data_IF_491614121912
#
_entry.id   IF_491614121912
#
_cell.length_a   1.000
_cell.length_b   1.000
_cell.length_c   1.000
_cell.angle_alpha   90.00
_cell.angle_beta   90.00
_cell.angle_gamma   90.00
#
_symmetry.space_group_name_H-M   'P 1'
#
loop_
_entity.id
_entity.type
_entity.pdbx_description
1 polymer ?
#
# COMPACT_ATOMS: atom_id res chain seq x y z
N UNK A 1 -34.24 21.35 19.15
CA UNK A 1 -34.73 20.21 19.74
C UNK A 1 -35.47 19.39 18.92
N UNK A 2 -35.24 17.52 18.44
CA UNK A 2 -36.24 16.65 17.79
C UNK A 2 -37.49 16.51 17.80
N UNK A 3 -37.97 16.94 19.49
CA UNK A 3 -39.62 16.88 19.57
C UNK A 3 -39.40 18.17 20.58
N UNK A 4 -40.08 18.90 20.56
CA UNK A 4 -40.33 20.17 21.18
C UNK A 4 -41.38 19.80 21.76
N UNK A 5 -41.74 19.97 23.02
CA UNK A 5 -42.89 19.30 23.85
C UNK A 5 -43.54 19.59 25.51
N UNK A 6 -44.32 19.59 25.89
CA UNK A 6 -44.45 19.24 27.29
C UNK A 6 -43.83 17.61 27.82
N UNK A 7 -43.32 18.02 28.83
CA UNK A 7 -42.88 16.82 29.42
C UNK A 7 -42.76 16.83 30.92
N UNK A 8 -43.53 15.55 31.30
CA UNK A 8 -43.79 15.45 32.93
C UNK A 8 -42.33 14.56 33.48
N UNK A 9 -42.22 15.60 34.81
CA UNK A 9 -40.79 14.82 35.42
C UNK A 9 -40.86 15.24 37.07
N UNK A 10 -39.74 14.92 37.86
CA UNK A 10 -39.74 15.38 38.50
C UNK A 10 -38.58 16.15 39.05
N UNK A 11 -38.63 17.11 40.60
CA UNK A 11 -37.94 18.22 40.72
C UNK A 11 -36.47 17.83 40.79
N UNK A 12 -36.01 16.79 40.81
CA UNK A 12 -34.48 16.16 40.96
C UNK A 12 -34.35 15.50 39.48
N UNK A 13 -35.27 15.72 38.38
CA UNK A 13 -34.30 15.35 37.24
C UNK A 13 -33.30 16.88 36.59
N UNK A 14 -32.64 16.15 36.06
CA UNK A 14 -31.87 16.73 35.77
C UNK A 14 -32.11 17.73 33.83
N UNK A 15 -31.21 18.93 33.44
CA UNK A 15 -31.45 19.25 32.36
C UNK A 15 -31.36 17.93 31.50
N UNK A 16 -30.19 17.58 31.23
CA UNK A 16 -30.27 16.10 30.31
C UNK A 16 -31.51 15.09 30.47
N UNK A 17 -32.06 15.22 31.49
CA UNK A 17 -33.21 14.13 31.33
C UNK A 17 -34.13 14.14 30.85
N UNK A 18 -34.11 15.97 30.58
CA UNK A 18 -35.50 16.47 30.03
C UNK A 18 -34.91 16.92 28.37
N UNK A 19 -33.76 16.93 28.18
CA UNK A 19 -32.99 16.94 26.71
C UNK A 19 -33.53 15.33 25.83
N UNK A 20 -33.15 14.37 26.68
CA UNK A 20 -33.17 13.40 26.16
C UNK A 20 -34.39 12.62 26.03
N UNK A 21 -35.46 13.03 27.14
CA UNK A 21 -36.70 12.36 26.81
C UNK A 21 -37.48 13.46 25.70
N UNK A 22 -36.82 14.85 25.46
CA UNK A 22 -37.29 15.66 24.17
C UNK A 22 -36.56 14.95 22.72
N UNK A 23 -35.96 13.87 22.84
CA UNK A 23 -35.21 13.41 21.50
C UNK A 23 -33.79 14.05 21.17
N UNK A 24 -32.96 14.60 22.12
CA UNK A 24 -31.94 15.12 22.39
C UNK A 24 -31.61 16.55 21.53
N UNK A 25 -30.65 17.34 21.32
CA UNK A 25 -30.11 18.67 20.75
C UNK A 25 -30.24 18.00 18.72
N UNK A 26 -31.43 18.87 18.38
CA UNK A 26 -31.23 18.64 16.87
C UNK A 26 -29.37 19.07 16.55
N UNK A 27 -28.69 18.30 15.63
CA UNK A 27 -27.88 18.39 15.46
C UNK A 27 -27.30 19.41 14.34
N UNK A 28 -28.44 19.14 13.56
CA UNK A 28 -27.95 20.65 12.54
C UNK A 28 -28.76 22.30 12.72
N UNK A 29 -29.75 22.13 13.88
CA UNK A 29 -30.44 23.15 13.85
C UNK A 29 -30.00 23.72 15.29
N UNK A 30 -30.14 23.28 16.70
CA UNK A 30 -29.82 23.42 17.91
C UNK A 30 -28.44 23.48 18.22
N UNK A 31 -28.48 24.37 19.42
CA UNK A 31 -27.17 25.30 20.15
C UNK A 31 -26.99 23.86 20.99
N UNK A 32 -25.60 23.28 20.96
CA UNK A 32 -24.76 22.76 22.65
C UNK A 32 -24.43 24.03 23.42
N UNK A 33 -24.05 24.71 22.81
CA UNK A 33 -23.49 26.09 23.88
C UNK A 33 -24.59 27.28 24.08
N UNK A 34 -26.10 27.26 23.41
CA UNK A 34 -26.91 28.22 23.84
C UNK A 34 -27.81 27.30 24.24
N UNK A 35 -28.06 26.60 25.62
CA UNK A 35 -29.36 26.28 25.90
C UNK A 35 -29.53 27.16 27.54
N UNK A 36 -30.94 27.60 27.53
CA UNK A 36 -31.17 28.59 28.69
C UNK A 36 -32.70 27.72 29.09
N UNK A 37 -32.42 28.29 30.72
CA UNK A 37 -33.64 27.55 31.46
C UNK A 37 -33.90 28.86 31.76
N UNK A 38 -35.32 29.08 31.49
CA UNK A 38 -36.76 30.20 32.17
C UNK A 38 -37.49 29.67 32.84
N UNK A 39 -38.16 30.59 34.02
CA UNK A 39 -39.00 30.47 34.56
C UNK A 39 -39.78 31.59 34.81
N UNK A 40 -41.00 31.54 33.56
CA UNK A 40 -41.83 32.95 32.89
C UNK A 40 -40.70 33.70 31.90
N UNK A 41 -41.05 34.86 32.60
CA UNK A 41 -39.88 35.91 31.73
C UNK A 41 -38.73 35.90 32.42
N UNK A 42 -38.05 35.06 33.55
CA UNK A 42 -36.75 35.44 33.73
C UNK A 42 -36.00 34.48 33.41
N UNK A 43 -34.33 34.41 32.87
CA UNK A 43 -33.27 33.18 32.86
C UNK A 43 -32.81 32.68 33.66
N UNK A 44 -32.76 31.37 34.44
CA UNK A 44 -32.17 31.03 35.34
C UNK A 44 -31.29 30.52 35.75
N UNK A 45 -30.78 30.16 34.24
CA UNK A 45 -28.88 29.38 33.71
C UNK A 45 -28.79 29.31 32.23
N UNK A 46 -28.31 29.72 32.26
CA UNK A 46 -27.00 29.28 30.73
C UNK A 46 -26.39 27.91 30.86
N UNK A 47 -26.57 26.90 29.81
CA UNK A 47 -25.89 25.70 29.94
C UNK A 47 -25.03 25.45 28.86
N UNK A 48 -23.77 25.25 28.71
CA UNK A 48 -23.07 24.81 27.61
C UNK A 48 -22.61 23.26 27.88
N UNK A 49 -23.63 22.48 27.03
CA UNK A 49 -23.20 21.04 26.86
C UNK A 49 -22.10 20.46 26.99
N UNK A 50 -21.08 21.25 25.94
CA UNK A 50 -19.46 20.75 26.05
C UNK A 50 -18.80 20.73 27.20
N UNK A 51 -19.22 21.36 28.15
CA UNK A 51 -18.40 21.67 29.50
C UNK A 51 -18.87 20.27 30.33
N UNK A 52 -20.44 19.25 29.98
CA UNK A 52 -20.53 18.20 30.49
C UNK A 52 -19.80 16.87 29.87
N UNK A 53 -19.92 17.52 28.23
CA UNK A 53 -19.35 16.11 27.35
C UNK A 53 -17.75 16.09 27.32
N UNK A 54 -17.51 17.32 27.77
CA UNK A 54 -15.45 17.19 27.72
C UNK A 54 -15.22 16.99 29.10
N UNK A 55 -15.83 17.39 30.20
CA UNK A 55 -15.11 17.62 31.21
C UNK A 55 -16.05 17.52 32.77
N UNK A 56 -16.77 16.57 32.27
CA UNK A 56 -18.59 16.17 32.88
C UNK A 56 -18.98 16.70 33.50
N UNK A 57 -18.76 18.04 33.70
CA UNK A 57 -18.98 19.54 34.50
C UNK A 57 -20.65 19.76 33.84
N UNK A 58 -21.77 19.45 34.93
CA UNK A 58 -22.98 20.45 35.02
C UNK A 58 -23.60 21.29 35.89
N UNK A 59 -23.97 22.28 35.58
CA UNK A 59 -24.86 22.84 36.78
C UNK A 59 -25.64 22.00 37.31
N UNK A 60 -26.23 21.81 39.02
CA UNK A 60 -27.35 21.20 39.58
C UNK A 60 -28.21 22.51 39.03
N UNK A 61 -29.62 22.43 38.16
CA UNK A 61 -30.45 23.37 38.23
C UNK A 61 -31.71 22.14 38.71
N UNK A 62 -32.26 22.34 39.88
CA UNK A 62 -33.73 22.23 40.72
C UNK A 62 -34.73 22.87 39.37
N UNK A 63 -35.74 21.72 38.64
CA UNK A 63 -36.70 22.45 37.86
C UNK A 63 -38.11 22.39 38.54
N UNK A 64 -38.92 23.28 38.65
CA UNK A 64 -40.27 23.68 38.72
C UNK A 64 -41.59 23.66 37.86
N UNK A 65 -42.77 23.20 37.69
CA UNK A 65 -43.58 23.29 36.69
C UNK A 65 -43.70 25.10 36.48
N UNK A 66 -43.91 24.76 34.88
CA UNK A 66 -43.69 26.53 34.09
C UNK A 66 -41.93 26.40 34.23
N UNK A 67 -41.08 25.81 34.53
CA UNK A 67 -39.63 25.62 33.81
C UNK A 67 -39.77 25.70 32.49
N UNK A 68 -39.36 25.96 31.60
CA UNK A 68 -39.08 26.10 30.00
C UNK A 68 -37.84 26.22 29.54
N UNK A 69 -36.61 24.48 29.30
CA UNK A 69 -36.00 24.71 28.63
C UNK A 69 -36.02 25.10 26.94
N UNK A 70 -35.13 26.09 26.80
CA UNK A 70 -35.17 26.75 25.57
C UNK A 70 -33.83 25.97 24.82
N UNK A 71 -33.85 25.79 23.54
CA UNK A 71 -32.39 25.58 23.33
C UNK A 71 -32.24 26.63 22.04
N UNK A 72 -30.87 26.91 22.21
CA UNK A 72 -30.88 28.46 20.90
C UNK A 72 -30.72 27.81 19.34
N UNK A 73 -30.89 28.55 18.47
CA UNK A 73 -30.13 28.29 17.50
C UNK A 73 -28.80 28.14 17.26
N UNK A 74 -28.66 26.89 16.39
CA UNK A 74 -27.06 26.90 16.27
C UNK A 74 -26.21 28.27 15.92
N UNK A 75 -24.76 28.99 16.61
CA UNK A 75 -24.33 30.04 16.02
C UNK A 75 -23.41 29.27 14.87
N UNK A 76 -21.99 29.60 15.42
CA UNK A 76 -20.28 29.51 14.79
C UNK A 76 -20.06 28.35 14.82
N UNK A 77 -19.75 27.55 13.72
CA UNK A 77 -19.40 26.02 13.85
C UNK A 77 -17.84 25.92 12.99
N UNK A 78 -17.17 24.99 13.15
CA UNK A 78 -15.74 24.88 12.92
C UNK A 78 -16.11 23.06 12.27
N UNK A 79 -15.79 22.38 11.41
CA UNK A 79 -15.45 20.74 11.10
C UNK A 79 -13.86 20.54 11.33
N UNK A 80 -13.99 19.08 12.34
CA UNK A 80 -12.46 19.30 12.43
C UNK A 80 -12.56 17.30 11.63
N UNK A 81 -11.24 16.98 11.37
CA UNK A 81 -11.25 15.71 10.52
C UNK A 81 -9.80 14.99 10.28
N UNK A 82 -9.35 14.18 9.81
CA UNK A 82 -8.20 13.49 9.90
C UNK A 82 -7.92 12.60 11.10
N UNK A 83 -6.69 12.94 11.59
CA UNK A 83 -5.80 12.37 12.57
C UNK A 83 -6.15 12.66 14.12
N UNK A 84 -7.83 12.72 14.58
CA UNK A 84 -8.03 13.02 15.52
C UNK A 84 -8.62 12.38 16.20
N UNK A 85 -9.52 12.20 17.35
CA UNK A 85 -10.29 10.91 17.95
C UNK A 85 -11.69 11.71 18.18
N UNK A 86 -11.89 12.66 18.05
CA UNK A 86 -13.26 13.64 17.64
C UNK A 86 -13.29 14.30 16.63
N UNK A 87 -13.47 13.30 15.68
CA UNK A 87 -14.11 14.11 14.06
C UNK A 87 -15.14 14.37 13.79
N UNK A 88 -15.50 15.34 14.27
CA UNK A 88 -17.11 16.19 14.77
C UNK A 88 -16.85 17.60 13.92
N UNK A 89 -18.16 18.59 13.83
CA UNK A 89 -18.78 19.75 13.77
C UNK A 89 -18.49 19.98 15.35
N UNK A 90 -17.91 21.26 15.63
CA UNK A 90 -18.07 21.73 17.27
C UNK A 90 -18.54 23.28 16.89
N UNK A 91 -19.38 23.49 17.69
CA UNK A 91 -20.32 24.79 18.17
C UNK A 91 -19.36 25.48 18.87
N UNK A 92 -19.04 27.39 18.92
CA UNK A 92 -18.81 28.31 19.35
C UNK A 92 -19.26 28.87 19.82
N UNK A 93 -19.34 30.08 20.74
CA UNK A 93 -20.16 30.82 20.91
C UNK A 93 -20.11 32.60 20.43
N UNK A 94 -18.52 32.57 20.17
CA UNK A 94 -18.17 33.76 19.67
C UNK A 94 -17.70 33.58 18.12
N UNK A 95 -17.18 34.38 17.15
CA UNK A 95 -17.31 34.49 15.63
C UNK A 95 -15.68 34.05 15.51
N UNK A 96 -14.87 33.66 16.23
CA UNK A 96 -13.82 33.09 16.50
C UNK A 96 -13.47 32.20 17.94
N UNK A 97 -12.74 31.01 16.74
CA UNK A 97 -12.63 30.16 18.78
C UNK A 97 -10.59 29.62 18.39
N UNK A 98 -9.68 29.88 19.40
CA UNK A 98 -8.24 30.06 19.71
C UNK A 98 -8.22 28.06 18.80
N UNK A 99 -7.08 27.86 18.16
CA UNK A 99 -7.08 26.48 17.51
C UNK A 99 -6.02 25.51 18.92
N UNK A 100 -5.64 26.12 19.29
CA UNK A 100 -5.38 25.38 21.08
C UNK A 100 -6.65 24.71 21.63
N UNK A 101 -7.72 25.96 21.66
CA UNK A 101 -9.08 25.43 22.31
C UNK A 101 -9.99 23.99 21.24
N UNK A 102 -9.52 24.28 19.94
CA UNK A 102 -10.21 23.43 19.11
C UNK A 102 -9.81 22.25 19.19
N UNK A 103 -7.99 22.15 19.05
CA UNK A 103 -7.43 21.18 19.32
C UNK A 103 -8.13 20.02 21.00
N UNK A 104 -7.98 20.98 21.83
CA UNK A 104 -8.57 20.32 22.59
C UNK A 104 -10.05 19.37 22.89
N UNK A 105 -10.91 19.68 22.11
CA UNK A 105 -11.96 19.59 22.09
C UNK A 105 -11.84 18.38 20.46
N UNK A 106 -10.76 18.62 19.40
CA UNK A 106 -10.74 17.28 18.67
C UNK A 106 -9.74 16.01 18.90
N UNK A 107 -9.03 16.43 19.83
CA UNK A 107 -8.23 15.46 20.64
C UNK A 107 -7.43 14.77 19.60
N UNK A 108 -6.18 15.44 18.82
CA UNK A 108 -5.36 14.94 17.97
C UNK A 108 -4.61 13.57 18.52
N UNK A 109 -4.72 12.41 17.51
CA UNK A 109 -4.00 10.77 17.98
C UNK A 109 -2.46 11.13 18.12
N UNK A 110 -1.92 10.38 19.00
CA UNK A 110 -0.63 10.44 19.09
C UNK A 110 0.35 10.38 17.60
N UNK A 111 0.82 11.23 17.49
CA UNK A 111 2.03 11.11 16.22
C UNK A 111 1.18 12.11 15.18
N UNK A 112 0.04 12.84 15.45
CA UNK A 112 -0.40 13.88 14.36
C UNK A 112 0.90 14.88 14.11
N UNK A 113 1.34 15.55 13.09
CA UNK A 113 2.24 16.79 13.30
C UNK A 113 1.68 17.82 12.70
N UNK A 114 0.96 17.61 12.17
CA UNK A 114 0.37 18.96 11.22
C UNK A 114 -0.92 19.15 11.48
N UNK A 115 -1.33 20.55 10.73
CA UNK A 115 -2.88 20.96 10.62
C UNK A 115 -2.83 21.67 9.45
N UNK A 116 -4.21 21.43 9.26
CA UNK A 116 -4.63 22.38 7.51
C UNK A 116 -6.18 23.17 7.96
N UNK A 117 -6.24 24.44 7.84
CA UNK A 117 -7.46 24.92 8.32
C UNK A 117 -7.33 25.79 6.48
N UNK A 118 -8.54 25.09 6.69
CA UNK A 118 -9.69 25.61 5.46
C UNK A 118 -10.19 26.51 5.17
N UNK A 119 -10.14 28.09 5.55
CA UNK A 119 -11.19 29.38 5.17
C UNK A 119 -12.06 28.61 4.39
N UNK A 120 -13.44 28.72 4.80
CA UNK A 120 -14.75 28.78 3.96
C UNK A 120 -15.62 30.21 4.06
N UNK A 121 -14.67 31.12 4.41
CA UNK A 121 -15.28 32.54 4.55
C UNK A 121 -15.52 33.29 2.80
N UNK A 122 -16.40 33.91 2.31
CA UNK A 122 -16.73 34.46 1.01
C UNK A 122 -16.19 33.77 -0.14
N UNK A 123 -15.96 34.35 -1.19
CA UNK A 123 -16.08 33.33 -2.62
C UNK A 123 -14.70 32.44 -2.93
N UNK A 124 -13.34 32.71 -1.80
CA UNK A 124 -12.30 32.76 -2.49
C UNK A 124 -11.93 31.02 -1.15
N UNK A 125 -11.79 30.06 -1.19
CA UNK A 125 -11.18 28.80 -0.52
C UNK A 125 -9.93 29.30 0.13
N UNK A 126 -9.05 29.29 0.66
CA UNK A 126 -7.72 29.49 1.21
C UNK A 126 -7.47 28.15 2.15
N UNK A 127 -6.13 27.77 2.05
CA UNK A 127 -6.10 26.71 2.48
C UNK A 127 -3.93 27.11 3.56
N UNK A 128 -4.20 27.03 4.42
CA UNK A 128 -3.51 27.23 5.33
C UNK A 128 -2.54 26.06 6.01
N UNK A 129 -1.41 26.09 6.09
CA UNK A 129 -0.85 24.70 6.13
C UNK A 129 0.11 24.74 7.13
N UNK A 130 0.13 24.04 8.04
CA UNK A 130 0.81 24.76 9.80
C UNK A 130 1.24 22.94 10.48
N UNK A 131 3.17 23.45 11.09
CA UNK A 131 3.42 22.31 12.26
C UNK A 131 1.71 22.31 13.61
N UNK A 132 1.46 21.78 14.40
CA UNK A 132 0.61 21.60 15.34
C UNK A 132 1.36 22.08 16.29
N UNK A 133 2.28 22.39 16.72
CA UNK A 133 3.10 23.18 17.52
C UNK A 133 3.30 24.62 16.99
N UNK A 134 2.54 24.81 16.17
CA UNK A 134 2.51 26.12 15.76
C UNK A 134 0.59 26.85 16.10
N UNK A 135 -0.09 26.16 16.64
CA UNK A 135 -1.43 25.98 16.86
C UNK A 135 -1.14 27.50 17.98
N UNK A 136 -0.43 27.65 19.18
CA UNK A 136 -0.51 29.09 19.58
C UNK A 136 -0.60 30.51 19.27
N UNK A 137 -1.55 31.02 18.93
CA UNK A 137 -1.85 32.43 18.34
C UNK A 137 -2.80 32.50 16.71
N UNK A 138 -2.94 31.31 16.77
CA UNK A 138 -4.00 31.06 15.68
C UNK A 138 -5.49 30.79 15.83
N UNK A 139 -6.45 31.16 14.93
CA UNK A 139 -7.62 31.05 15.40
C UNK A 139 -8.63 30.51 14.32
N UNK A 140 -9.32 29.69 14.62
CA UNK A 140 -10.71 29.65 13.70
C UNK A 140 -11.74 30.47 13.28
N UNK A 141 -12.52 30.87 12.40
CA UNK A 141 -13.61 31.23 12.07
C UNK A 141 -14.87 30.48 11.79
N UNK A 142 -16.30 30.92 11.76
CA UNK A 142 -16.84 30.52 11.54
C UNK A 142 -16.69 29.61 10.39
N UNK A 143 -17.59 28.71 9.92
CA UNK A 143 -17.30 27.53 8.80
C UNK A 143 -16.31 27.18 8.29
N UNK A 144 -15.20 27.56 9.26
CA UNK A 144 -13.66 26.72 8.95
C UNK A 144 -13.65 25.10 9.09
N UNK A 145 -13.01 24.93 8.03
CA UNK A 145 -12.56 23.33 8.71
C UNK A 145 -10.86 22.79 8.88
N UNK A 146 -10.89 22.12 10.18
CA UNK A 146 -9.60 21.64 10.51
C UNK A 146 -8.96 20.46 10.04
N UNK A 147 -8.10 20.17 9.26
CA UNK A 147 -8.07 18.78 9.08
C UNK A 147 -6.18 18.33 9.63
N UNK A 148 -6.41 17.47 10.51
CA UNK A 148 -5.56 17.13 11.38
C UNK A 148 -4.23 15.67 10.48
N UNK A 149 -3.16 16.15 10.48
CA UNK A 149 -2.48 14.73 9.52
C UNK A 149 -1.34 14.64 10.20
N UNK A 150 -0.66 13.49 10.11
CA UNK A 150 0.78 12.90 10.03
C UNK A 150 1.55 13.04 8.80
N UNK A 151 2.41 14.27 8.61
CA UNK A 151 3.11 14.37 7.91
C UNK A 151 4.83 14.09 8.30
N UNK A 152 5.35 12.98 8.56
CA UNK A 152 6.02 12.27 8.84
C UNK A 152 7.05 11.79 7.21
N UNK A 153 8.31 12.40 7.77
CA UNK A 153 9.42 11.57 6.63
C UNK A 153 10.54 10.78 6.94
N UNK A 154 10.73 9.99 6.49
CA UNK A 154 11.33 8.68 7.33
C UNK A 154 12.69 9.20 7.83
N UNK A 155 13.01 8.89 8.62
CA UNK A 155 14.61 9.30 9.41
C UNK A 155 14.98 8.21 9.10
N UNK A 156 15.17 6.87 9.16
CA UNK A 156 15.33 5.88 9.22
C UNK A 156 14.92 4.88 8.16
N UNK A 157 15.84 4.07 7.37
CA UNK A 157 15.06 2.55 6.79
C UNK A 157 15.62 1.54 7.75
N UNK A 158 14.99 0.52 7.47
CA UNK A 158 15.11 -0.95 8.01
C UNK A 158 15.29 -1.87 6.62
N UNK A 159 16.74 -2.70 6.55
CA UNK A 159 16.83 -3.35 5.54
C UNK A 159 17.13 -5.00 6.23
N UNK A 160 16.47 -5.79 5.66
CA UNK A 160 16.47 -7.19 5.97
C UNK A 160 17.76 -7.77 5.60
N UNK A 161 18.40 -8.55 6.24
CA UNK A 161 19.68 -9.81 5.37
C UNK A 161 19.28 -11.15 5.60
N UNK A 162 19.27 -11.56 5.07
CA UNK A 162 18.58 -12.80 5.13
C UNK A 162 20.08 -14.05 4.44
N UNK A 163 19.69 -15.27 4.39
CA UNK A 163 20.60 -16.12 3.60
C UNK A 163 21.63 -17.05 4.93
N UNK A 164 22.67 -17.16 3.71
CA UNK A 164 24.11 -16.90 4.90
C UNK A 164 25.13 -16.29 5.21
N UNK A 165 24.53 -15.99 6.65
CA UNK A 165 25.31 -15.58 7.62
C UNK A 165 25.30 -15.75 8.78
N UNK A 166 25.85 -15.23 9.88
CA UNK A 166 26.25 -15.03 11.14
C UNK A 166 26.19 -13.63 11.89
N UNK A 167 25.24 -12.80 11.15
CA UNK A 167 25.30 -11.37 11.86
C UNK A 167 23.83 -11.52 12.03
N UNK A 168 23.21 -10.04 12.41
CA UNK A 168 21.90 -9.27 12.33
C UNK A 168 21.23 -9.37 11.05
N UNK A 169 20.09 -9.92 11.06
CA UNK A 169 19.15 -10.16 9.94
C UNK A 169 18.45 -8.92 9.53
N UNK A 170 18.19 -7.82 10.55
CA UNK A 170 17.72 -6.47 10.29
C UNK A 170 19.32 -5.08 10.40
N UNK A 171 18.85 -4.19 9.58
CA UNK A 171 20.00 -3.55 9.65
C UNK A 171 19.21 -2.17 9.80
N UNK A 172 19.02 -1.27 10.54
CA UNK A 172 18.43 0.26 10.70
C UNK A 172 19.72 0.84 10.05
N UNK A 173 19.52 1.89 8.70
CA UNK A 173 20.29 2.95 8.82
C UNK A 173 19.47 4.32 8.53
N UNK A 174 20.21 5.84 8.21
CA UNK A 174 19.95 6.62 7.63
C UNK A 174 19.22 6.48 6.52
N UNK A 175 17.97 7.51 6.32
CA UNK A 175 17.32 7.31 4.79
C UNK A 175 18.04 7.94 4.22
N UNK A 176 18.21 7.19 2.38
CA UNK A 176 19.18 7.61 1.94
C UNK A 176 20.76 6.58 1.76
N UNK A 177 20.37 5.74 2.25
CA UNK A 177 22.17 4.76 3.09
C UNK A 177 22.12 3.91 1.99
N UNK A 178 23.06 3.40 1.30
CA UNK A 178 23.59 2.74 0.12
C UNK A 178 23.89 1.42 0.55
N UNK A 179 24.56 0.14 -0.08
CA UNK A 179 24.58 -1.01 -0.04
C UNK A 179 25.61 -1.41 0.71
N UNK A 180 26.58 -0.57 0.74
CA UNK A 180 28.26 -0.40 0.80
C UNK A 180 28.10 -0.16 2.51
N UNK A 181 26.67 0.62 3.11
CA UNK A 181 26.85 0.51 4.23
C UNK A 181 26.39 -0.48 5.07
N UNK A 182 25.50 -1.15 4.23
CA UNK A 182 25.03 -2.82 4.72
C UNK A 182 26.07 -3.42 4.64
N UNK A 183 26.98 -3.89 3.23
CA UNK A 183 27.64 -4.45 3.48
C UNK A 183 28.93 -4.70 4.52
N UNK A 184 29.25 -3.55 4.86
CA UNK A 184 29.71 -3.51 6.44
C UNK A 184 29.66 -3.50 7.19
N UNK A 185 28.05 -3.98 7.43
CA UNK A 185 27.63 -4.47 8.80
C UNK A 185 27.56 -6.39 8.61
N UNK A 186 27.30 -6.35 7.59
CA UNK A 186 27.10 -8.09 7.35
C UNK A 186 28.66 -9.04 7.63
N UNK A 187 28.27 -9.73 8.35
CA UNK A 187 29.03 -11.05 8.74
C UNK A 187 29.03 -12.23 7.98
N UNK A 188 29.63 -12.50 7.10
CA UNK A 188 29.86 -13.39 6.35
C UNK A 188 30.67 -14.77 7.30
N UNK A 189 29.90 -15.78 6.58
CA UNK A 189 30.08 -16.86 7.38
C UNK A 189 30.98 -17.77 6.29
N UNK A 190 31.49 -19.23 6.55
CA UNK A 190 31.92 -19.93 5.70
C UNK A 190 31.47 -20.59 4.21
N UNK A 191 29.63 -20.57 4.09
CA UNK A 191 29.00 -20.50 3.37
C UNK A 191 28.65 -19.62 2.36
N UNK A 192 28.57 -17.94 3.39
CA UNK A 192 28.53 -17.47 2.38
C UNK A 192 29.05 -17.12 0.58
N UNK A 193 28.23 -16.54 0.08
CA UNK A 193 28.05 -16.48 -1.52
C UNK A 193 28.52 -15.16 -1.80
N UNK A 194 29.14 -14.19 -1.38
CA UNK A 194 29.00 -12.40 -1.70
C UNK A 194 29.08 -12.38 -3.28
N UNK A 195 29.82 -12.97 -3.45
CA UNK A 195 29.29 -12.29 -5.33
C UNK A 195 28.24 -12.93 -5.72
N UNK A 196 27.43 -13.62 -5.58
CA UNK A 196 25.64 -13.75 -5.79
C UNK A 196 24.53 -12.94 -4.68
N UNK A 197 24.96 -11.79 -4.05
CA UNK A 197 23.88 -11.45 -3.18
C UNK A 197 23.01 -10.63 -4.55
N UNK A 198 21.85 -10.85 -3.83
CA UNK A 198 20.49 -10.74 -4.60
C UNK A 198 19.73 -9.68 -3.76
N UNK A 199 19.09 -8.68 -4.14
CA UNK A 199 18.27 -7.50 -3.60
C UNK A 199 16.60 -7.77 -4.35
N UNK A 200 15.89 -7.76 -3.33
CA UNK A 200 14.52 -8.03 -3.42
C UNK A 200 14.27 -6.55 -2.66
N UNK A 201 13.37 -5.86 -3.64
CA UNK A 201 12.11 -4.89 -3.48
C UNK A 201 10.79 -4.47 -3.84
N UNK A 202 10.47 -4.35 -2.67
CA UNK A 202 8.77 -4.02 -2.76
C UNK A 202 8.53 -3.33 -3.79
N UNK A 203 8.64 -2.14 -4.49
CA UNK A 203 9.02 -1.14 -5.19
C UNK A 203 9.12 -1.94 -6.68
N UNK A 204 9.88 -2.54 -6.95
CA UNK A 204 10.37 -3.00 -8.04
C UNK A 204 9.36 -4.28 -8.51
N UNK A 205 8.78 -5.01 -7.51
CA UNK A 205 7.87 -6.02 -7.56
C UNK A 205 6.52 -5.72 -8.21
N UNK A 206 5.57 -4.25 -7.38
CA UNK A 206 4.79 -3.67 -7.56
C UNK A 206 4.88 -3.08 -9.52
N UNK A 207 5.81 -2.66 -9.72
CA UNK A 207 6.52 -2.39 -10.80
C UNK A 207 6.43 -3.01 -12.09
N UNK A 208 7.68 -4.20 -11.93
CA UNK A 208 7.35 -5.77 -13.03
C UNK A 208 5.66 -6.70 -12.85
N UNK A 209 5.18 -6.17 -11.70
CA UNK A 209 3.49 -6.56 -12.03
C UNK A 209 2.83 -6.03 -13.02
N UNK A 210 2.85 -4.52 -12.46
CA UNK A 210 2.05 -3.00 -13.55
C UNK A 210 2.40 -3.97 -15.15
N UNK A 211 3.97 -4.14 -15.29
CA UNK A 211 4.78 -4.08 -16.77
C UNK A 211 3.99 -5.08 -17.18
N UNK A 212 3.69 -6.63 -16.37
CA UNK A 212 3.29 -7.69 -16.73
C UNK A 212 1.97 -7.94 -17.00
N UNK A 213 0.98 -7.32 -16.28
CA UNK A 213 -0.46 -7.25 -16.12
C UNK A 213 -1.10 -6.18 -17.33
N UNK A 214 -0.24 -5.37 -17.89
CA UNK A 214 0.16 -4.62 -19.34
C UNK A 214 0.35 -5.49 -20.53
N UNK A 215 1.65 -6.12 -20.46
CA UNK A 215 1.62 -7.68 -21.03
C UNK A 215 0.70 -8.44 -21.74
N UNK A 216 -0.09 -8.49 -20.66
CA UNK A 216 -0.93 -9.83 -20.36
C UNK A 216 -2.22 -9.07 -21.42
N UNK A 217 -2.36 -7.88 -20.90
CA UNK A 217 -3.76 -7.04 -21.62
C UNK A 217 -3.54 -7.04 -23.01
N UNK A 218 -2.31 -6.75 -23.34
CA UNK A 218 -2.28 -6.61 -25.07
C UNK A 218 -2.32 -8.34 -25.76
N UNK A 219 -1.80 -8.62 -24.57
CA UNK A 219 -1.65 -10.49 -25.60
C UNK A 219 -3.60 -10.72 -25.82
N UNK A 220 -4.49 -10.54 -24.45
CA UNK A 220 -5.66 -10.97 -24.57
C UNK A 220 -6.53 -9.81 -25.74
N UNK A 221 -5.94 -8.31 -25.90
CA UNK A 221 -6.91 -7.61 -27.20
C UNK A 221 -5.98 -8.06 -28.41
N UNK A 222 -5.16 -8.68 -28.51
CA UNK A 222 -4.11 -9.43 -29.96
C UNK A 222 -5.03 -10.57 -30.37
N UNK A 223 -5.23 -11.23 -28.90
CA UNK A 223 -6.16 -12.46 -29.22
C UNK A 223 -7.81 -12.09 -30.09
N UNK A 224 -7.90 -11.20 -29.72
CA UNK A 224 -9.30 -11.06 -30.04
C UNK A 224 -9.45 -9.85 -31.57
N UNK A 225 -8.46 -9.19 -31.50
CA UNK A 225 -8.83 -8.08 -32.81
C UNK A 225 -8.60 -8.88 -34.14
N UNK A 226 -7.81 -10.07 -34.32
CA UNK A 226 -8.20 -10.63 -35.75
C UNK A 226 -9.84 -10.90 -36.91
N UNK A 227 -9.37 -10.51 -38.28
CA UNK A 227 -10.57 -10.57 -39.13
C UNK A 227 -10.99 -12.26 -39.26
N UNK A 228 -11.96 -12.90 -39.27
CA UNK A 228 -12.10 -13.91 -40.15
C UNK A 228 -12.95 -13.62 -41.27
N UNK A 229 -12.32 -14.96 -42.41
CA UNK A 229 -13.10 -14.72 -43.27
C UNK A 229 -13.95 -15.81 -43.47
N UNK A 230 -13.71 -16.76 -42.66
CA UNK A 230 -14.75 -18.32 -42.86
C UNK A 230 -15.35 -18.91 -41.33
N UNK A 231 -16.47 -19.45 -41.54
CA UNK A 231 -16.90 -19.57 -39.90
C UNK A 231 -16.00 -20.72 -39.28
N UNK A 232 -15.25 -21.82 -40.02
CA UNK A 232 -14.67 -22.92 -39.68
C UNK A 232 -13.36 -22.16 -38.65
N UNK A 233 -12.60 -21.04 -39.27
CA UNK A 233 -11.76 -19.86 -38.92
C UNK A 233 -11.95 -19.18 -37.75
N UNK A 234 -13.24 -19.07 -37.56
CA UNK A 234 -13.64 -18.32 -36.57
C UNK A 234 -14.33 -19.41 -34.92
N UNK A 235 -14.52 -20.78 -35.60
CA UNK A 235 -14.73 -21.29 -34.67
C UNK A 235 -13.36 -21.81 -34.09
N UNK A 236 -11.86 -21.84 -34.39
CA UNK A 236 -10.80 -22.17 -34.12
C UNK A 236 -10.58 -21.14 -33.31
N UNK A 237 -10.67 -20.01 -33.89
CA UNK A 237 -10.07 -18.56 -33.14
C UNK A 237 -10.55 -17.85 -31.25
N UNK A 238 -12.12 -18.56 -31.81
CA UNK A 238 -12.68 -18.39 -30.24
C UNK A 238 -12.30 -19.84 -29.24
N UNK A 239 -11.40 -21.17 -29.87
CA UNK A 239 -11.19 -22.55 -28.99
C UNK A 239 -9.61 -21.41 -28.88
N UNK A 240 -8.41 -21.09 -29.56
CA UNK A 240 -7.69 -20.50 -29.20
C UNK A 240 -7.57 -18.92 -28.25
N UNK A 241 -8.37 -18.08 -28.48
CA UNK A 241 -8.71 -16.83 -27.63
C UNK A 241 -9.36 -17.52 -25.91
N UNK A 242 -9.90 -18.09 -25.67
CA UNK A 242 -10.19 -19.32 -24.54
C UNK A 242 -8.60 -19.81 -23.95
N UNK A 243 -8.20 -20.73 -24.68
CA UNK A 243 -6.52 -20.99 -24.31
C UNK A 243 -5.89 -19.85 -23.87
N UNK A 244 -6.15 -18.93 -24.72
CA UNK A 244 -5.43 -17.42 -24.19
C UNK A 244 -6.02 -16.97 -22.85
N UNK A 245 -6.94 -16.87 -22.88
CA UNK A 245 -7.81 -16.51 -21.56
C UNK A 245 -7.59 -17.11 -20.57
N UNK A 246 -7.28 -18.01 -20.81
CA UNK A 246 -7.06 -19.55 -19.49
C UNK A 246 -5.36 -18.83 -19.41
N UNK A 247 -4.32 -19.20 -19.80
CA UNK A 247 -3.14 -18.83 -19.78
C UNK A 247 -3.05 -17.31 -19.07
N UNK A 248 -4.04 -16.11 -19.71
CA UNK A 248 -3.90 -14.92 -18.69
C UNK A 248 -4.23 -14.88 -17.24
N UNK A 249 -5.53 -15.59 -17.38
CA UNK A 249 -5.74 -15.51 -16.22
C UNK A 249 -5.01 -16.69 -14.77
N UNK A 250 -4.24 -17.76 -15.67
CA UNK A 250 -2.80 -18.47 -14.64
C UNK A 250 -1.97 -17.52 -14.47
N UNK A 251 -1.57 -16.58 -15.56
CA UNK A 251 -0.42 -15.55 -15.54
C UNK A 251 -0.67 -14.97 -14.53
N UNK A 252 -1.83 -14.00 -14.31
CA UNK A 252 -2.21 -12.82 -13.68
C UNK A 252 -2.15 -13.37 -12.16
N UNK A 253 -2.32 -14.30 -11.69
CA UNK A 253 -1.81 -14.88 -10.50
C UNK A 253 -0.43 -14.71 -9.40
N UNK A 254 0.69 -14.78 -11.01
CA UNK A 254 1.45 -14.84 -10.28
C UNK A 254 2.32 -13.55 -9.65
N UNK A 255 3.06 -13.30 -8.64
CA UNK A 255 3.51 -12.29 -8.28
C UNK A 255 4.96 -12.00 -8.44
N UNK A 256 5.20 -11.32 -8.88
CA UNK A 256 7.09 -10.76 -8.52
C UNK A 256 7.72 -10.64 -8.10
N UNK A 257 8.74 -10.90 -7.44
CA UNK A 257 9.71 -11.28 -6.37
C UNK A 257 10.21 -9.84 -6.25
N UNK A 258 10.11 -8.54 -7.00
CA UNK A 258 11.20 -7.36 -7.42
C UNK A 258 12.34 -7.86 -7.10
N UNK A 259 13.35 -9.07 -7.76
CA UNK A 259 14.68 -8.87 -8.02
C UNK A 259 15.35 -8.20 -8.82
N UNK A 260 16.04 -6.98 -8.19
CA UNK A 260 16.89 -5.82 -8.34
C UNK A 260 18.27 -6.80 -9.13
N UNK A 261 18.46 -6.46 -10.55
CA UNK A 261 20.54 -7.28 -10.76
C UNK A 261 20.92 -6.15 -10.52
N UNK A 262 21.90 -6.83 -9.61
CA UNK A 262 22.70 -5.81 -9.37
C UNK A 262 24.10 -6.26 -10.10
N UNK A 263 24.94 -5.21 -10.73
CA UNK A 263 25.82 -5.32 -11.47
C UNK A 263 27.14 -5.43 -10.25
N UNK A 264 28.20 -6.42 -10.18
CA UNK A 264 29.18 -6.43 -9.61
C UNK A 264 30.56 -5.64 -9.39
N UNK A 265 30.52 -4.43 -10.34
CA UNK A 265 30.77 -3.14 -10.86
C UNK A 265 29.78 -1.51 -9.62
N UNK A 266 28.64 -2.23 -9.81
CA UNK A 266 28.18 -0.62 -9.00
C UNK A 266 27.41 -0.75 -7.90
N UNK A 267 27.46 -2.15 -7.42
CA UNK A 267 26.95 -3.04 -6.05
C UNK A 267 26.78 -1.80 -4.96
N UNK A 268 27.82 -1.46 -4.58
CA UNK A 268 28.02 -0.42 -3.42
C UNK A 268 27.47 1.09 -3.69
N UNK A 269 27.13 1.48 -4.77
CA UNK A 269 26.39 2.62 -4.95
C UNK A 269 25.23 2.20 -4.92
N UNK A 270 24.34 1.38 -4.73
CA UNK A 270 22.96 1.12 -5.08
C UNK A 270 22.02 1.48 -3.54
N UNK A 271 21.19 2.62 -4.17
CA UNK A 271 20.40 3.42 -2.92
C UNK A 271 19.36 2.34 -2.66
N UNK A 272 19.39 2.29 -0.95
CA UNK A 272 18.47 0.90 -0.28
C UNK A 272 17.22 1.69 -0.15
N UNK A 273 15.86 1.13 -0.10
CA UNK A 273 14.85 1.55 0.26
C UNK A 273 14.37 0.64 1.41
N UNK A 274 13.42 1.47 2.09
CA UNK A 274 12.65 0.77 3.58
C UNK A 274 11.86 -0.62 3.38
N UNK A 275 12.71 -1.32 4.11
CA UNK A 275 11.62 -2.83 3.73
C UNK A 275 12.55 -3.61 2.68
N UNK A 276 13.61 -3.04 2.02
CA UNK A 276 14.37 -4.13 1.02
C UNK A 276 15.07 -5.06 1.70
N UNK A 277 15.44 -6.33 1.37
CA UNK A 277 15.73 -7.51 1.20
C UNK A 277 16.92 -7.87 0.71
N UNK A 278 17.91 -8.04 1.58
CA UNK A 278 19.65 -8.40 0.91
C UNK A 278 19.71 -9.89 1.42
N UNK A 279 19.74 -11.01 0.50
CA UNK A 279 19.62 -11.83 0.46
C UNK A 279 20.77 -12.61 -0.06
N UNK A 280 21.61 -13.26 1.21
CA UNK A 280 23.15 -13.85 0.70
C UNK A 280 22.74 -15.41 0.27
N UNK A 281 23.21 -15.81 -0.93
CA UNK A 281 23.03 -17.33 -1.30
C UNK A 281 24.02 -17.93 -0.37
N UNK A 282 23.68 -19.44 -0.20
CA UNK A 282 25.16 -20.49 0.14
C UNK A 282 25.99 -20.79 -1.30
N UNK A 283 26.71 -20.93 -0.57
CA UNK A 283 27.88 -21.61 -1.53
C UNK A 283 27.09 -22.84 -2.61
N UNK A 284 26.85 -23.23 -3.19
CA UNK A 284 26.46 -24.92 -3.65
C UNK A 284 27.63 -24.62 -5.26
N UNK A 285 27.87 -26.49 -5.69
CA UNK A 285 28.26 -26.98 -6.60
C UNK A 285 27.40 -27.38 -7.48
N UNK A 286 26.30 -26.81 -7.59
CA UNK A 286 25.07 -27.13 -8.07
C UNK A 286 24.44 -26.47 -9.53
N UNK A 287 23.82 -26.73 -10.31
CA UNK A 287 23.14 -26.40 -11.68
C UNK A 287 21.93 -26.87 -11.72
N UNK A 288 20.57 -26.04 -11.62
CA UNK A 288 19.42 -26.05 -11.71
C UNK A 288 19.00 -26.10 -13.13
N UNK A 289 18.01 -27.29 -13.72
CA UNK A 289 17.49 -27.35 -14.93
C UNK A 289 16.31 -27.58 -14.95
N UNK A 290 15.59 -26.41 -15.10
CA UNK A 290 14.02 -27.07 -15.19
C UNK A 290 13.31 -26.49 -16.65
N UNK A 291 12.19 -26.23 -16.59
CA UNK A 291 11.20 -25.93 -17.73
C UNK A 291 10.96 -27.39 -18.35
N UNK A 292 10.60 -27.23 -19.72
CA UNK A 292 10.70 -28.48 -21.00
C UNK A 292 11.60 -29.02 -20.88
N UNK A 293 12.26 -29.55 -20.46
CA UNK A 293 13.30 -30.60 -19.84
C UNK A 293 12.34 -31.89 -19.84
N UNK A 294 13.02 -32.80 -19.89
CA UNK A 294 11.99 -34.59 -19.75
C UNK A 294 12.36 -34.47 -18.01
N UNK A 295 13.30 -34.02 -17.23
CA UNK A 295 13.78 -34.71 -15.77
C UNK A 295 13.55 -33.26 -15.29
N UNK A 296 13.67 -32.22 -15.06
CA UNK A 296 13.84 -31.28 -14.36
C UNK A 296 14.50 -31.79 -12.68
N UNK A 297 15.51 -31.22 -12.50
CA UNK A 297 16.38 -31.96 -11.64
C UNK A 297 17.96 -30.82 -11.01
N UNK A 298 18.20 -30.93 -10.38
CA UNK A 298 19.36 -30.29 -9.58
C UNK A 298 20.81 -31.26 -10.67
N UNK A 299 21.77 -30.83 -11.10
CA UNK A 299 22.54 -31.80 -11.28
C UNK A 299 24.05 -31.14 -11.15
N UNK A 300 25.15 -31.82 -10.72
CA UNK A 300 26.26 -31.35 -10.13
C UNK A 300 27.16 -30.53 -10.75
N UNK A 301 27.62 -29.65 -10.80
CA UNK A 301 28.52 -28.58 -11.51
C UNK A 301 29.60 -28.98 -11.86
N UNK A 302 30.21 -29.12 -13.30
CA UNK A 302 31.33 -29.48 -14.02
C UNK A 302 31.77 -28.37 -14.64
N UNK A 303 33.44 -27.96 -14.64
CA UNK A 303 33.64 -27.42 -15.43
C UNK A 303 33.78 -27.50 -17.08
N UNK A 304 33.94 -26.69 -17.67
CA UNK A 304 33.34 -26.90 -19.10
C UNK A 304 32.09 -27.07 -19.79
N UNK A 305 31.35 -27.38 -19.29
CA UNK A 305 30.30 -27.99 -19.67
C UNK A 305 29.22 -26.45 -19.77
N UNK A 306 28.38 -26.87 -21.01
CA UNK A 306 27.10 -25.80 -21.74
C UNK A 306 26.12 -26.13 -20.85
N UNK A 307 25.43 -25.73 -20.92
CA UNK A 307 23.69 -25.52 -21.03
C UNK A 307 23.06 -26.98 -21.53
N UNK A 308 23.60 -27.56 -22.96
CA UNK A 308 22.51 -28.23 -23.72
C UNK A 308 23.16 -29.56 -22.72
N UNK A 309 24.75 -29.18 -22.35
CA UNK A 309 25.44 -30.81 -21.54
C UNK A 309 24.54 -30.91 -20.96
N UNK A 310 24.00 -30.04 -19.75
CA UNK A 310 23.22 -30.38 -18.84
C UNK A 310 22.06 -30.26 -18.81
N UNK A 311 21.10 -30.05 -19.87
CA UNK A 311 20.33 -30.66 -20.37
C UNK A 311 19.81 -32.22 -20.68
N UNK A 312 20.76 -32.35 -21.74
CA UNK A 312 21.18 -34.12 -21.78
C UNK A 312 20.65 -34.65 -20.94
N UNK A 313 21.92 -34.20 -19.41
CA UNK A 313 21.79 -35.16 -18.43
C UNK A 313 20.91 -34.82 -17.61
N UNK A 314 19.47 -34.11 -18.20
CA UNK A 314 18.16 -34.39 -17.51
C UNK A 314 17.32 -34.64 -18.56
N UNK A 315 18.10 -35.30 -19.48
CA UNK A 315 16.85 -36.68 -20.21
C UNK A 315 16.68 -35.95 -21.44
N UNK A 316 16.89 -34.40 -21.79
CA UNK A 316 17.00 -33.61 -23.21
C UNK A 316 15.92 -33.10 -22.92
N UNK A 317 15.56 -32.61 -24.12
CA UNK A 317 14.20 -31.27 -24.23
C UNK A 317 12.92 -32.12 -23.85
N UNK A 318 11.72 -31.97 -23.47
CA UNK A 318 10.75 -32.66 -23.96
C UNK A 318 9.98 -32.71 -25.59
N UNK A 319 10.11 -31.63 -26.40
CA UNK A 319 9.42 -31.34 -27.59
C UNK A 319 10.63 -31.24 -28.14
N UNK A 320 10.81 -32.31 -29.15
CA UNK A 320 11.83 -32.76 -30.07
C UNK A 320 11.92 -31.60 -31.44
N UNK A 321 11.85 -30.23 -31.36
CA UNK A 321 12.41 -29.18 -32.06
C UNK A 321 13.10 -28.42 -31.58
N UNK A 322 14.52 -28.31 -31.97
CA UNK A 322 15.60 -27.99 -31.57
C UNK A 322 15.57 -26.72 -31.35
N UNK A 323 14.86 -25.73 -30.89
CA UNK A 323 14.48 -24.44 -31.13
C UNK A 323 13.49 -23.47 -29.89
N UNK A 324 13.94 -24.23 -28.73
CA UNK A 324 13.45 -23.75 -27.73
C UNK A 324 14.34 -22.52 -27.12
N UNK A 325 13.49 -21.79 -26.88
CA UNK A 325 14.38 -20.36 -25.83
C UNK A 325 15.01 -20.84 -24.22
N UNK A 326 16.44 -20.85 -24.32
CA UNK A 326 17.34 -21.47 -23.20
C UNK A 326 17.86 -20.33 -22.56
N UNK A 327 17.72 -19.90 -21.33
CA UNK A 327 18.21 -18.89 -20.37
C UNK A 327 18.91 -19.41 -19.25
N UNK A 328 20.09 -19.09 -19.44
CA UNK A 328 20.95 -19.19 -18.39
C UNK A 328 20.52 -17.50 -16.99
N UNK A 329 19.91 -18.45 -15.31
CA UNK A 329 19.70 -17.47 -14.57
C UNK A 329 20.65 -17.34 -13.66
N UNK A 330 21.42 -16.28 -13.49
CA UNK A 330 22.61 -16.79 -12.31
C UNK A 330 22.35 -16.34 -11.23
N UNK A 331 23.00 -17.00 -9.73
CA UNK A 331 23.04 -16.83 -9.00
C UNK A 331 22.57 -15.66 -7.86
N UNK A 332 23.26 -14.18 -8.72
CA UNK A 332 22.90 -13.19 -8.35
C UNK A 332 21.64 -12.49 -9.14
N UNK A 333 20.89 -13.14 -10.02
CA UNK A 333 19.77 -12.55 -10.31
C UNK A 333 19.49 -12.41 -12.00
N UNK A 334 20.91 -11.56 -12.32
CA UNK A 334 21.06 -11.53 -13.89
C UNK A 334 20.77 -12.81 -14.75
N UNK A 335 20.09 -12.17 -15.87
CA UNK A 335 19.36 -13.72 -17.18
C UNK A 335 19.82 -13.63 -18.13
N UNK A 336 20.40 -14.52 -19.11
CA UNK A 336 21.59 -14.46 -20.06
C UNK A 336 20.44 -15.25 -21.14
N UNK A 337 21.47 -15.00 -22.43
CA UNK A 337 20.72 -16.22 -23.12
C UNK A 337 21.75 -17.12 -22.95
N UNK A 338 21.13 -18.55 -23.62
CA UNK A 338 22.29 -19.84 -23.03
C UNK A 338 23.63 -19.89 -24.41
N UNK A 339 23.30 -19.26 -25.40
CA UNK A 339 23.88 -18.95 -26.44
C UNK A 339 25.06 -17.96 -26.23
N UNK A 340 24.97 -17.12 -25.43
CA UNK A 340 25.97 -16.03 -25.25
C UNK A 340 26.46 -16.41 -23.74
N UNK A 341 26.59 -17.28 -23.19
CA UNK A 341 26.82 -17.95 -21.83
C UNK A 341 28.36 -18.65 -22.17
N UNK A 342 28.91 -17.86 -21.97
CA UNK A 342 30.61 -18.39 -21.93
C UNK A 342 30.71 -19.78 -21.52
N UNK A 343 30.42 -19.69 -20.08
CA UNK A 343 30.82 -20.91 -18.81
C UNK A 343 29.71 -20.65 -17.95
N UNK A 344 29.20 -22.18 -17.98
CA UNK A 344 28.22 -22.45 -16.43
C UNK A 344 29.37 -22.09 -15.19
N UNK A 345 28.31 -21.51 -14.02
CA UNK A 345 28.79 -21.31 -12.67
C UNK A 345 27.92 -22.00 -11.99
N UNK A 346 28.78 -22.34 -10.60
CA UNK A 346 27.97 -23.32 -9.33
C UNK A 346 26.78 -22.23 -9.06
N UNK A 347 25.33 -22.54 -8.79
CA UNK A 347 24.45 -22.10 -8.63
C UNK A 347 23.13 -21.15 -9.57
N UNK A 348 23.88 -21.79 -11.05
CA UNK A 348 23.27 -20.99 -12.37
C UNK A 348 22.12 -22.14 -11.96
N UNK A 349 21.28 -21.13 -12.78
CA UNK A 349 19.77 -21.66 -13.22
C UNK A 349 19.77 -21.76 -14.51
N UNK A 350 19.82 -23.18 -15.36
CA UNK A 350 19.00 -23.52 -16.53
C UNK A 350 17.33 -23.31 -17.24
N UNK A 351 16.84 -22.56 -17.58
CA UNK A 351 15.68 -22.46 -17.71
C UNK A 351 15.14 -22.55 -19.33
N UNK A 352 14.67 -23.70 -19.64
CA UNK A 352 13.92 -23.81 -21.04
C UNK A 352 12.60 -23.75 -20.80
N UNK A 353 12.07 -22.12 -21.90
CA UNK A 353 11.20 -21.81 -22.06
C UNK A 353 10.37 -22.86 -22.88
N UNK A 354 8.68 -23.22 -22.89
CA UNK A 354 7.98 -23.72 -23.73
C UNK A 354 8.07 -22.69 -24.94
N UNK A 355 7.83 -23.58 -25.82
CA UNK A 355 7.69 -22.89 -27.47
C UNK A 355 6.20 -23.46 -27.62
N UNK A 356 5.60 -22.33 -28.22
CA UNK A 356 4.14 -21.77 -28.61
C UNK A 356 3.94 -22.07 -30.18
N UNK A 357 3.16 -22.83 -30.80
CA UNK A 357 3.45 -22.59 -31.90
C UNK A 357 2.04 -22.38 -32.81
N UNK A 358 1.60 -20.91 -33.40
CA UNK A 358 0.13 -20.55 -34.03
C UNK A 358 0.92 -20.35 -35.06
N UNK A 359 -0.44 -20.00 -35.67
CA UNK A 359 -0.72 -19.44 -36.59
C UNK A 359 -0.33 -17.66 -37.08
N UNK A 360 -0.88 -17.27 -35.76
CA UNK A 360 -0.62 -16.18 -35.25
C UNK A 360 0.55 -16.20 -34.85
N UNK A 361 1.57 -15.02 -35.50
CA UNK A 361 3.00 -14.68 -34.55
C UNK A 361 2.77 -13.86 -33.68
N UNK A 362 1.41 -13.11 -33.46
CA UNK A 362 1.84 -11.92 -32.26
C UNK A 362 1.58 -12.89 -31.35
N UNK A 363 0.36 -13.66 -31.35
CA UNK A 363 0.18 -14.05 -30.23
C UNK A 363 1.06 -15.19 -29.22
N UNK A 364 1.89 -15.46 -30.28
CA UNK A 364 3.07 -16.33 -30.30
C UNK A 364 4.32 -15.45 -29.58
N UNK A 365 4.55 -14.29 -30.37
CA UNK A 365 4.95 -13.30 -29.36
C UNK A 365 5.01 -13.17 -28.15
N UNK A 366 3.69 -12.29 -27.87
CA UNK A 366 3.54 -12.35 -27.22
C UNK A 366 3.25 -13.05 -25.63
N UNK A 367 2.91 -14.60 -26.07
CA UNK A 367 2.95 -15.67 -24.89
C UNK A 367 4.47 -15.83 -24.44
N UNK A 368 5.72 -15.71 -25.74
CA UNK A 368 6.84 -16.16 -25.78
C UNK A 368 7.51 -14.87 -24.71
N UNK A 369 7.28 -13.47 -25.05
CA UNK A 369 7.64 -12.52 -24.30
C UNK A 369 7.39 -12.24 -22.51
N UNK A 370 5.86 -12.71 -22.18
CA UNK A 370 5.34 -12.90 -21.02
C UNK A 370 5.94 -14.07 -20.09
N UNK A 371 6.15 -15.51 -20.78
CA UNK A 371 6.82 -16.34 -20.33
C UNK A 371 8.15 -15.81 -19.93
N UNK A 372 8.91 -15.37 -20.45
CA UNK A 372 10.35 -14.72 -20.60
C UNK A 372 10.09 -13.97 -19.14
N UNK A 373 9.43 -12.85 -19.14
CA UNK A 373 9.48 -11.95 -18.22
C UNK A 373 8.90 -12.53 -16.68
N UNK A 374 7.97 -13.49 -16.75
CA UNK A 374 7.63 -14.65 -15.84
C UNK A 374 9.06 -15.04 -14.98
N UNK A 375 9.60 -15.93 -15.95
CA UNK A 375 10.75 -16.80 -15.93
C UNK A 375 11.43 -15.78 -15.17
N UNK A 376 11.75 -14.63 -15.72
CA UNK A 376 12.73 -13.47 -14.94
C UNK A 376 12.31 -13.01 -13.59
N UNK A 377 11.20 -12.70 -13.40
CA UNK A 377 10.09 -11.83 -12.44
C UNK A 377 10.02 -12.39 -11.33
N UNK A 378 9.87 -13.89 -11.58
CA UNK A 378 8.97 -14.80 -10.65
C UNK A 378 9.98 -15.96 -10.61
N UNK A 379 10.98 -16.29 -10.86
CA UNK A 379 11.14 -17.41 -11.69
C UNK A 379 10.59 -18.97 -11.35
N UNK A 380 9.43 -18.80 -12.57
CA UNK A 380 8.13 -19.14 -12.75
C UNK A 380 8.26 -19.95 -14.27
N UNK A 381 7.65 -21.28 -14.15
CA UNK A 381 7.27 -21.68 -15.93
C UNK A 381 5.95 -21.88 -15.90
N UNK A 382 5.15 -21.33 -16.89
CA UNK A 382 3.81 -21.67 -17.15
C UNK A 382 3.60 -22.53 -18.64
N UNK A 383 2.64 -23.39 -18.19
CA UNK A 383 2.02 -24.11 -19.27
C UNK A 383 0.76 -23.62 -19.64
N UNK A 384 0.40 -23.78 -21.23
CA UNK A 384 -1.18 -23.16 -21.43
C UNK A 384 -2.37 -24.08 -21.60
#
# INVERSE_FOLDING_TARGET
MRSPGLYGGVASDSLLSYLSKAGGVDSERGSYVDITVKRGKSVRSRVNLYDFLLNGKLGLSQFVDGDTIVVGPRQHTFSVEGDVFNSYDFEFSNSTIPVTEALSWARPKPGATHMTIIRQQGAMKRSEYYPLSSAPGRSLQDGDKLIISTDRFAGTIQVRVDGAHSGEHAVVLPYGATMRQVLAQIRPNSMSQLSAIQLYRKSVATRQKEMLDLSLQKLEEASLSAQSSTQEEARLRMQEAQLVSRFVAKARTVVPKGEVVLNESNIDSVLLEDGDVIMIPEKTSLVMVHGEVLFPNAVSWQKGMDADDYIKKCGGLTQKSGNAKIIVIRQNGESIDADDADDLRPGDEIMVLPKYESKNIEVTRGISTILYQLAVAAKVVLTL
#
